data_IF_411758844921
#
_entry.id   IF_411758844921
#
_cell.length_a   1.000
_cell.length_b   1.000
_cell.length_c   1.000
_cell.angle_alpha   90.00
_cell.angle_beta   90.00
_cell.angle_gamma   90.00
#
_symmetry.space_group_name_H-M   'P 1'
#
loop_
_entity.id
_entity.type
_entity.pdbx_description
1 polymer ?
#
# COMPACT_ATOMS: atom_id res chain seq x y z
N UNK A 1 62.29 -3.25 35.93
CA UNK A 1 62.84 -4.61 34.41
C UNK A 1 61.71 -5.63 34.20
N UNK A 2 61.71 -5.81 32.61
CA UNK A 2 60.85 -6.61 32.21
C UNK A 2 59.44 -6.23 31.37
N UNK A 3 59.24 -6.35 30.28
CA UNK A 3 58.40 -5.50 29.40
C UNK A 3 57.15 -6.71 29.33
N UNK A 4 56.24 -6.77 29.11
CA UNK A 4 55.49 -7.94 28.05
C UNK A 4 54.25 -7.07 27.54
N UNK A 5 54.08 -6.78 26.53
CA UNK A 5 52.89 -6.16 25.80
C UNK A 5 52.90 -7.19 24.60
N UNK A 6 52.01 -8.26 24.29
CA UNK A 6 50.86 -7.92 23.31
C UNK A 6 49.52 -8.50 23.96
N UNK A 7 48.43 -8.15 23.21
CA UNK A 7 47.75 -8.28 22.06
C UNK A 7 46.72 -8.36 21.96
N UNK A 8 45.42 -7.38 20.95
CA UNK A 8 44.49 -7.66 20.33
C UNK A 8 43.29 -8.83 21.16
N UNK A 9 42.20 -8.13 21.35
CA UNK A 9 40.81 -8.26 20.25
C UNK A 9 39.96 -7.39 20.99
N UNK A 10 39.47 -6.04 20.11
CA UNK A 10 38.50 -5.55 19.65
C UNK A 10 37.22 -6.17 18.86
N UNK A 11 36.73 -7.14 19.37
CA UNK A 11 35.28 -7.80 18.98
C UNK A 11 34.32 -6.46 18.86
N UNK A 12 34.36 -5.76 17.64
CA UNK A 12 33.04 -5.39 16.91
C UNK A 12 33.18 -5.88 15.71
N UNK A 13 32.11 -6.81 16.41
CA UNK A 13 31.05 -7.90 15.55
C UNK A 13 30.43 -6.95 14.91
N UNK A 14 30.84 -5.71 14.08
CA UNK A 14 30.16 -5.50 12.80
C UNK A 14 29.29 -6.76 12.34
N UNK A 15 28.06 -7.13 12.65
CA UNK A 15 26.64 -8.09 12.47
C UNK A 15 26.17 -7.03 11.04
N UNK A 16 26.58 -6.91 10.26
CA UNK A 16 26.72 -6.78 8.62
C UNK A 16 24.72 -7.21 8.92
N UNK A 17 23.44 -6.43 8.96
CA UNK A 17 21.88 -7.07 8.81
C UNK A 17 21.97 -7.25 7.47
N UNK A 18 22.65 -8.19 6.82
CA UNK A 18 22.17 -8.75 5.26
C UNK A 18 20.51 -8.44 5.01
N UNK A 19 20.32 -7.25 4.74
CA UNK A 19 18.68 -6.51 4.83
C UNK A 19 18.37 -7.91 3.38
N UNK A 20 17.99 -9.25 3.88
CA UNK A 20 16.96 -9.96 3.02
C UNK A 20 16.21 -9.40 1.95
N UNK A 21 15.88 -9.95 0.21
CA UNK A 21 15.46 -9.35 -0.28
C UNK A 21 14.45 -9.08 -0.09
N UNK A 22 13.30 -10.07 0.21
CA UNK A 22 12.10 -10.40 0.84
C UNK A 22 11.40 -9.06 2.11
N UNK A 23 12.74 -8.58 2.15
CA UNK A 23 12.09 -7.65 4.03
C UNK A 23 12.36 -5.92 2.70
N UNK A 24 13.03 -6.29 2.17
CA UNK A 24 13.31 -5.29 1.51
C UNK A 24 11.30 -5.31 0.22
N UNK A 25 10.64 -6.04 -0.32
CA UNK A 25 9.77 -6.38 -0.88
C UNK A 25 8.73 -6.02 -0.06
N UNK A 26 8.73 -6.33 1.33
CA UNK A 26 7.32 -6.47 2.40
C UNK A 26 7.77 -5.02 1.97
N UNK A 27 8.75 -3.92 2.39
CA UNK A 27 8.41 -2.90 2.57
C UNK A 27 8.03 -2.13 0.83
N UNK A 28 8.17 -2.23 -0.13
CA UNK A 28 7.69 -1.91 -1.26
C UNK A 28 6.14 -2.01 -0.99
N UNK A 29 5.78 -3.15 -1.01
CA UNK A 29 3.90 -3.37 -0.43
C UNK A 29 3.50 -2.25 0.34
N UNK A 30 4.35 -2.48 1.40
CA UNK A 30 3.81 -1.34 2.27
C UNK A 30 4.00 0.18 1.94
N UNK A 31 4.82 1.00 1.29
CA UNK A 31 4.87 1.82 0.79
C UNK A 31 3.97 2.09 0.05
N UNK A 32 3.23 1.39 -1.10
CA UNK A 32 2.47 1.47 -2.01
C UNK A 32 1.38 2.07 -1.31
N UNK A 33 0.90 1.25 -0.38
CA UNK A 33 -0.60 1.27 0.72
C UNK A 33 -0.33 2.75 1.05
N UNK A 34 0.83 3.05 1.81
CA UNK A 34 0.93 4.26 2.62
C UNK A 34 1.13 5.92 1.90
N UNK A 35 1.38 5.26 0.51
CA UNK A 35 1.51 6.42 -0.40
C UNK A 35 -0.33 7.17 -0.60
N UNK A 36 -1.42 6.11 -1.13
CA UNK A 36 -2.50 6.26 -0.71
C UNK A 36 -3.61 6.78 0.45
N UNK A 37 -3.27 6.00 1.56
CA UNK A 37 -3.92 6.12 2.82
C UNK A 37 -4.21 7.45 3.05
N UNK A 38 -3.31 8.28 3.12
CA UNK A 38 -3.70 9.59 3.12
C UNK A 38 -5.69 9.98 2.35
N UNK A 39 -5.25 9.67 1.11
CA UNK A 39 -6.18 9.89 0.08
C UNK A 39 -7.63 9.52 0.22
N UNK A 40 -7.90 8.38 1.50
CA UNK A 40 -8.83 7.86 1.52
C UNK A 40 -10.38 8.57 2.06
N UNK A 41 -10.04 9.90 3.14
CA UNK A 41 -10.73 11.16 3.15
C UNK A 41 -10.42 11.83 2.07
N UNK A 42 -10.01 11.76 1.22
CA UNK A 42 -10.50 12.75 -0.48
C UNK A 42 -11.77 11.89 -0.72
N UNK A 43 -11.53 10.64 -1.32
CA UNK A 43 -12.37 9.58 -1.62
C UNK A 43 -13.79 9.80 -1.43
N UNK A 44 -14.13 10.06 -0.27
CA UNK A 44 -15.37 10.20 0.93
C UNK A 44 -16.11 11.55 0.27
N UNK A 45 -15.03 12.82 0.61
CA UNK A 45 -15.16 14.07 0.46
C UNK A 45 -15.91 14.00 -1.00
N UNK A 46 -15.24 13.73 -2.23
CA UNK A 46 -15.12 13.46 -3.27
C UNK A 46 -17.23 12.29 -3.91
N UNK A 47 -16.94 11.52 -3.37
CA UNK A 47 -17.93 10.62 -3.64
C UNK A 47 -19.32 11.76 -2.87
N UNK A 48 -19.02 12.05 -2.39
CA UNK A 48 -20.57 12.89 -1.30
C UNK A 48 -20.84 14.14 -2.56
N UNK A 49 -19.79 14.62 -2.78
CA UNK A 49 -19.90 16.08 -3.59
C UNK A 49 -20.46 15.74 -5.23
N UNK A 50 -19.89 14.68 -5.60
CA UNK A 50 -20.40 13.99 -7.00
C UNK A 50 -21.81 13.69 -7.23
N UNK A 51 -22.15 13.01 -5.84
CA UNK A 51 -23.79 12.51 -5.34
C UNK A 51 -24.61 13.88 -5.08
N UNK A 52 -24.28 14.78 -4.57
CA UNK A 52 -24.97 16.35 -4.27
C UNK A 52 -24.94 16.98 -5.66
N UNK A 53 -24.06 16.63 -6.79
CA UNK A 53 -24.24 16.92 -8.17
C UNK A 53 -25.03 16.45 -9.08
N UNK A 54 -25.77 15.02 -8.45
CA UNK A 54 -26.90 14.44 -9.33
C UNK A 54 -28.26 14.77 -9.64
N UNK A 55 -28.62 15.28 -8.40
CA UNK A 55 -30.18 16.11 -8.76
C UNK A 55 -29.65 17.71 -9.83
N UNK A 56 -30.47 17.71 -10.55
CA UNK A 56 -29.84 18.67 -11.87
C UNK A 56 -29.02 18.84 -12.71
N UNK A 57 -28.64 17.69 -12.85
CA UNK A 57 -27.22 16.78 -13.81
C UNK A 57 -27.95 16.93 -15.10
N UNK A 58 -27.69 17.39 -16.36
CA UNK A 58 -28.09 16.78 -17.59
C UNK A 58 -27.51 14.98 -17.68
N UNK A 59 -26.49 14.88 -17.02
CA UNK A 59 -26.20 13.34 -17.01
C UNK A 59 -25.71 12.55 -15.20
N UNK A 60 -27.17 12.28 -14.98
CA UNK A 60 -27.35 12.00 -13.81
C UNK A 60 -26.30 10.51 -13.44
N UNK A 61 -26.45 9.21 -14.42
CA UNK A 61 -26.11 8.40 -14.05
C UNK A 61 -24.40 7.93 -14.13
N UNK A 62 -23.90 8.87 -15.59
CA UNK A 62 -22.63 9.40 -14.93
C UNK A 62 -21.99 9.44 -13.93
N UNK A 63 -22.77 11.07 -13.15
CA UNK A 63 -22.53 10.96 -11.86
C UNK A 63 -22.42 9.90 -11.01
N UNK A 64 -23.86 9.41 -11.13
CA UNK A 64 -23.72 7.62 -9.98
C UNK A 64 -22.29 6.95 -10.48
N UNK A 65 -22.21 6.71 -11.63
CA UNK A 65 -21.15 6.04 -12.05
C UNK A 65 -19.93 6.15 -11.36
N UNK A 66 -19.54 7.32 -11.24
CA UNK A 66 -18.13 7.93 -10.79
C UNK A 66 -18.44 7.48 -9.20
N UNK A 67 -19.26 8.32 -8.37
CA UNK A 67 -20.06 8.01 -7.00
C UNK A 67 -19.46 6.73 -6.61
N UNK A 68 -20.25 5.79 -7.55
CA UNK A 68 -19.60 4.54 -7.93
C UNK A 68 -18.39 3.89 -7.91
N UNK A 69 -17.57 3.94 -8.36
CA UNK A 69 -16.09 3.99 -8.81
C UNK A 69 -15.07 4.71 -7.50
N UNK A 70 -15.44 5.82 -7.18
CA UNK A 70 -14.96 6.04 -5.30
C UNK A 70 -15.08 5.37 -4.46
N UNK A 71 -16.08 4.31 -4.30
CA UNK A 71 -16.86 3.74 -3.39
C UNK A 71 -15.99 2.20 -3.74
N UNK A 72 -15.95 1.68 -4.50
CA UNK A 72 -15.19 0.26 -5.25
C UNK A 72 -13.91 1.05 -4.55
N UNK A 73 -13.20 1.89 -4.82
CA UNK A 73 -11.45 2.13 -4.47
C UNK A 73 -11.60 2.45 -3.32
N UNK A 74 -12.55 3.00 -2.47
CA UNK A 74 -12.00 2.83 -1.16
C UNK A 74 -12.81 1.07 -0.12
N UNK A 75 -13.21 0.59 -0.57
CA UNK A 75 -13.96 -1.00 -0.48
C UNK A 75 -12.52 -1.62 -1.11
N UNK A 76 -11.60 -1.42 -1.94
CA UNK A 76 -10.77 -2.16 -2.49
C UNK A 76 -9.31 -1.92 -1.22
N UNK A 77 -9.19 -1.17 -0.90
CA UNK A 77 -8.29 -0.84 -0.05
C UNK A 77 -8.38 -1.57 1.18
N UNK A 78 -9.96 -1.45 1.77
CA UNK A 78 -10.09 -2.05 3.22
C UNK A 78 -10.16 -3.95 3.18
N UNK A 79 -10.82 -4.07 1.94
CA UNK A 79 -10.47 -5.46 1.44
C UNK A 79 -8.91 -6.13 1.42
N UNK A 80 -8.42 -5.17 0.33
CA UNK A 80 -6.52 -5.29 1.16
C UNK A 80 -6.09 -5.37 2.23
N UNK A 81 -6.44 -4.38 2.98
CA UNK A 81 -5.92 -4.54 4.17
C UNK A 81 -6.37 -6.11 5.10
N UNK A 82 -7.54 -5.34 4.50
CA UNK A 82 -8.48 -6.70 6.05
C UNK A 82 -7.54 -8.12 5.16
N UNK A 83 -7.38 -8.27 4.38
CA UNK A 83 -6.70 -10.01 3.91
C UNK A 83 -5.20 -9.70 3.83
N UNK A 84 -4.70 -8.38 4.16
CA UNK A 84 -3.14 -9.06 4.21
C UNK A 84 -2.42 -8.90 5.82
N UNK A 85 -3.92 -8.83 6.63
CA UNK A 85 -3.89 -8.64 8.26
C UNK A 85 -4.09 -10.12 8.68
N UNK A 86 -4.59 -10.98 7.76
CA UNK A 86 -4.93 -12.17 8.25
C UNK A 86 -3.74 -12.87 7.73
N UNK A 87 -3.01 -12.90 6.40
CA UNK A 87 -2.57 -13.96 5.92
C UNK A 87 -1.13 -13.49 5.84
N UNK A 88 -0.86 -12.38 6.30
CA UNK A 88 0.80 -11.80 5.49
C UNK A 88 2.13 -12.03 6.73
N UNK A 89 1.19 -12.57 7.94
CA UNK A 89 2.21 -12.94 9.13
C UNK A 89 3.56 -13.79 8.92
N UNK A 90 3.22 -15.08 8.52
CA UNK A 90 4.11 -15.87 7.87
C UNK A 90 5.57 -15.81 6.61
N UNK A 91 4.56 -14.65 6.14
CA UNK A 91 5.82 -14.53 5.02
C UNK A 91 6.16 -13.08 5.69
N UNK A 92 6.20 -12.21 6.50
CA UNK A 92 7.02 -11.23 7.39
C UNK A 92 7.26 -11.58 8.43
N UNK A 93 7.13 -13.17 8.81
CA UNK A 93 7.89 -13.62 10.05
C UNK A 93 9.12 -14.87 9.62
N UNK A 94 9.28 -14.90 8.69
CA UNK A 94 10.20 -15.68 7.49
C UNK A 94 9.65 -16.74 8.00
N UNK A 95 8.90 -17.28 8.19
CA UNK A 95 7.98 -18.42 8.65
C UNK A 95 7.69 -19.66 7.23
N UNK A 96 8.19 -18.69 6.15
CA UNK A 96 7.82 -19.42 4.67
C UNK A 96 9.52 -20.16 4.07
N UNK A 97 9.44 -20.92 3.19
CA UNK A 97 10.41 -20.74 1.83
C UNK A 97 10.72 -19.46 1.77
N UNK A 98 12.00 -18.89 1.03
CA UNK A 98 12.20 -17.84 0.49
C UNK A 98 11.26 -17.84 -0.96
N UNK A 99 11.40 -18.97 -1.89
CA UNK A 99 10.29 -18.82 -2.86
C UNK A 99 8.62 -18.49 -2.81
N UNK A 100 8.20 -19.12 -1.22
CA UNK A 100 7.09 -18.56 -1.23
C UNK A 100 6.74 -17.60 -0.42
N UNK A 101 7.66 -17.06 0.46
CA UNK A 101 7.62 -15.48 0.33
C UNK A 101 7.64 -14.22 -0.42
N UNK A 102 8.89 -14.58 -1.50
CA UNK A 102 9.15 -13.69 -2.68
C UNK A 102 7.43 -13.80 -3.86
N UNK A 103 6.93 -14.99 -3.85
CA UNK A 103 5.83 -15.17 -4.12
C UNK A 103 4.34 -14.43 -4.24
N UNK A 104 4.51 -14.75 -2.76
CA UNK A 104 3.31 -14.06 -2.17
C UNK A 104 3.32 -12.46 -2.22
N UNK A 105 4.07 -11.92 -1.73
CA UNK A 105 4.99 -10.81 -1.85
C UNK A 105 4.77 -10.05 -3.22
N UNK A 106 5.08 -10.48 -4.31
CA UNK A 106 5.29 -10.23 -5.61
C UNK A 106 3.54 -10.29 -6.18
N UNK A 107 2.66 -10.73 -5.71
CA UNK A 107 1.18 -10.85 -5.63
C UNK A 107 0.30 -9.93 -4.78
N UNK A 108 1.05 -9.79 -3.75
CA UNK A 108 0.63 -8.67 -2.95
C UNK A 108 0.87 -6.99 -3.46
N UNK A 109 2.00 -7.00 -4.01
CA UNK A 109 2.88 -6.07 -4.86
C UNK A 109 1.34 -5.41 -6.01
N UNK A 110 1.22 -6.84 -6.74
CA UNK A 110 0.40 -6.15 -8.15
C UNK A 110 -1.25 -5.39 -7.35
N UNK A 111 -1.52 -6.81 -6.56
CA UNK A 111 -2.82 -6.29 -5.80
C UNK A 111 -2.63 -4.71 -5.40
N UNK A 112 -1.98 -4.55 -4.43
CA UNK A 112 -1.83 -2.74 -3.83
C UNK A 112 -1.35 -2.03 -4.86
N UNK A 113 -0.51 -2.40 -6.05
CA UNK A 113 -0.07 -1.53 -6.98
C UNK A 113 -1.95 -1.47 -7.80
N UNK A 114 -2.74 -2.65 -8.13
CA UNK A 114 -3.88 -1.80 -8.58
C UNK A 114 -5.15 -1.20 -7.73
N UNK A 115 -4.75 -1.29 -6.43
CA UNK A 115 -5.60 -0.24 -5.36
C UNK A 115 -5.43 0.93 -5.71
N UNK A 116 -4.13 1.18 -5.43
CA UNK A 116 -3.10 2.58 -6.04
C UNK A 116 -4.06 2.90 -6.67
N UNK A 117 -3.64 2.51 -8.03
CA UNK A 117 -4.42 3.28 -9.21
C UNK A 117 -5.70 3.06 -9.27
N UNK A 118 -6.98 2.53 -8.98
CA UNK A 118 -8.53 2.56 -8.72
C UNK A 118 -8.38 3.86 -7.61
N UNK A 119 -7.89 3.86 -6.68
CA UNK A 119 -7.75 5.30 -5.65
C UNK A 119 -7.66 7.02 -6.48
N UNK A 120 -5.99 6.57 -7.50
CA UNK A 120 -6.07 8.01 -8.03
C UNK A 120 -6.68 8.33 -9.40
N UNK A 121 -7.28 7.01 -10.38
CA UNK A 121 -7.98 7.44 -11.33
C UNK A 121 -9.36 7.55 -10.85
N UNK A 122 -10.06 7.57 -9.95
CA UNK A 122 -11.66 7.19 -9.67
C UNK A 122 -11.24 9.30 -8.86
N UNK A 123 -10.52 9.50 -8.23
CA UNK A 123 -9.88 10.85 -7.44
C UNK A 123 -10.25 11.70 -8.78
N UNK A 124 -9.41 11.39 -9.90
CA UNK A 124 -8.88 12.32 -11.18
C UNK A 124 -10.41 12.03 -11.90
N UNK A 125 -11.47 11.11 -12.30
CA UNK A 125 -12.22 11.32 -12.88
C UNK A 125 -13.60 11.87 -12.20
N UNK A 126 -13.17 11.98 -11.10
CA UNK A 126 -14.75 12.92 -9.70
C UNK A 126 -14.26 14.16 -9.81
N UNK A 127 -12.92 14.50 -9.95
CA UNK A 127 -12.42 16.23 -9.90
C UNK A 127 -12.72 17.02 -11.48
N UNK A 128 -12.70 15.83 -12.59
CA UNK A 128 -13.02 16.55 -13.92
C UNK A 128 -14.29 16.63 -13.81
N UNK A 129 -15.55 16.05 -13.07
CA UNK A 129 -17.00 15.91 -13.36
C UNK A 129 -17.25 17.13 -12.34
N UNK A 130 -16.10 17.36 -11.76
CA UNK A 130 -16.69 18.37 -10.74
C UNK A 130 -16.30 19.65 -10.96
N UNK A 131 -15.42 20.03 -12.23
CA UNK A 131 -14.91 21.42 -12.75
C UNK A 131 -16.21 21.61 -13.17
N UNK A 132 -17.25 21.16 -14.15
CA UNK A 132 -18.31 21.21 -15.14
C UNK A 132 -19.38 21.88 -14.20
#
# INVERSE_FOLDING_TARGET
MKKFLPLLVLFLAFACAKKDNGDALVNEVLNIHDEVMPKMGELMSLRKKVLDKVEGSSSPDELRDIALRLEEAQKGMMLWMNDWSKNSAPFVKNETTQEEKMGYLNAEKERVTKVKDDINNSIAEAKEALKN
#
